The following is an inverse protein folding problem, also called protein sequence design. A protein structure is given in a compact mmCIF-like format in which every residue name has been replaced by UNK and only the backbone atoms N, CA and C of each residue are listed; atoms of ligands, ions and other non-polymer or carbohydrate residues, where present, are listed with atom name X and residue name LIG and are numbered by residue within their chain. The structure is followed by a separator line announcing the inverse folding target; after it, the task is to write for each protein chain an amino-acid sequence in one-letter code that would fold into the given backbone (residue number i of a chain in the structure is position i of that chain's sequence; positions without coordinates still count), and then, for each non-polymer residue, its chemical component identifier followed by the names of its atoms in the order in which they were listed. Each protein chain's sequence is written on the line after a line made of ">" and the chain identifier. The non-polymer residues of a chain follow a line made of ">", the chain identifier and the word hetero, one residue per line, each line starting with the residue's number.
data_IF_456270465647
#
_entry.id   IF_456270465647
#
_cell.length_a   1.000
_cell.length_b   1.000
_cell.length_c   1.000
_cell.angle_alpha   90.00
_cell.angle_beta   90.00
_cell.angle_gamma   90.00
#
_symmetry.space_group_name_H-M   'P 1'
#
loop_
_entity.id
_entity.type
_entity.pdbx_description
1 polymer ?
#
# COMPACT_ATOMS: atom_id res chain seq x y z
N UNK A 1 -2.22 -0.96 23.37
CA UNK A 1 -2.77 -0.90 21.90
C UNK A 1 -4.04 -1.73 21.75
N UNK A 2 -4.86 -1.33 21.14
CA UNK A 2 -5.99 -2.73 20.59
C UNK A 2 -6.13 -2.10 19.33
N UNK A 3 -5.70 -3.81 18.81
CA UNK A 3 -6.94 -3.52 17.12
C UNK A 3 -8.03 -2.72 17.26
N UNK A 4 -8.14 -2.26 16.16
CA UNK A 4 -9.39 -0.82 15.87
C UNK A 4 -8.97 0.41 16.40
N UNK A 5 -7.41 0.97 17.44
CA UNK A 5 -7.17 2.27 18.05
C UNK A 5 -6.76 3.42 16.71
N UNK A 6 -6.96 4.89 16.44
CA UNK A 6 -7.03 5.22 15.00
C UNK A 6 -6.38 6.50 15.69
N UNK A 7 -4.61 6.60 15.28
CA UNK A 7 -4.20 8.05 15.03
C UNK A 7 -3.73 9.17 14.48
N UNK A 8 -4.07 10.26 14.98
CA UNK A 8 -4.10 11.42 14.33
C UNK A 8 -2.96 11.80 14.10
N UNK A 9 -2.07 11.69 14.78
CA UNK A 9 -0.37 11.74 14.94
C UNK A 9 0.30 10.67 15.22
N UNK A 10 1.53 10.15 14.90
CA UNK A 10 2.72 9.40 15.96
C UNK A 10 2.60 9.64 16.89
N UNK A 11 3.45 8.66 17.98
CA UNK A 11 3.54 9.32 19.55
C UNK A 11 4.70 10.61 19.50
N UNK A 12 4.65 11.12 20.28
CA UNK A 12 5.27 12.33 20.30
C UNK A 12 6.90 11.41 20.68
N UNK A 13 7.45 11.07 20.98
CA UNK A 13 8.37 9.39 21.34
C UNK A 13 9.03 8.71 20.31
N UNK A 14 7.64 8.86 19.28
CA UNK A 14 8.42 7.77 18.07
C UNK A 14 9.21 8.11 16.96
N UNK A 15 9.87 7.61 16.64
CA UNK A 15 11.18 7.99 15.87
C UNK A 15 10.29 7.79 14.11
N UNK A 16 10.95 8.93 13.41
CA UNK A 16 10.37 9.05 12.03
C UNK A 16 11.73 8.68 11.61
N UNK A 17 11.61 7.32 10.23
CA UNK A 17 12.24 7.34 9.21
C UNK A 17 13.00 7.85 8.50
N UNK A 18 14.32 8.04 8.40
CA UNK A 18 14.20 9.44 7.05
C UNK A 18 15.28 9.34 5.81
N UNK A 19 16.28 7.84 6.36
CA UNK A 19 16.81 7.30 5.50
C UNK A 19 17.11 6.16 4.93
N UNK A 20 17.50 5.63 3.89
CA UNK A 20 17.76 4.21 3.46
C UNK A 20 17.85 3.47 4.91
N UNK A 21 17.09 2.18 5.04
CA UNK A 21 17.41 1.41 6.35
C UNK A 21 16.51 -0.01 6.48
N UNK A 22 17.57 -0.52 6.97
CA UNK A 22 17.22 -2.10 7.30
C UNK A 22 16.21 -2.41 8.37
N UNK A 23 15.42 -3.38 9.09
CA UNK A 23 14.98 -3.24 9.97
C UNK A 23 14.74 -4.74 10.18
N UNK A 24 15.47 -5.25 11.16
CA UNK A 24 15.42 -6.79 11.84
C UNK A 24 14.65 -7.19 13.35
N UNK A 25 14.23 -8.71 13.32
CA UNK A 25 13.63 -8.33 14.76
C UNK A 25 14.64 -8.69 15.21
N UNK A 26 14.21 -9.39 16.90
CA UNK A 26 15.23 -9.97 17.71
C UNK A 26 16.18 -11.19 17.63
N UNK A 27 15.52 -11.69 16.72
CA UNK A 27 15.99 -12.99 15.78
C UNK A 27 17.51 -12.77 14.36
N UNK A 28 17.52 -11.36 14.73
CA UNK A 28 17.87 -11.21 13.12
C UNK A 28 17.31 -11.21 11.92
N UNK A 29 15.99 -11.88 12.18
CA UNK A 29 15.48 -11.80 10.58
C UNK A 29 14.79 -10.40 10.11
N UNK A 30 14.95 -9.70 8.65
CA UNK A 30 14.79 -9.16 7.76
C UNK A 30 13.17 -9.24 8.33
N UNK A 31 12.72 -7.93 8.63
CA UNK A 31 11.02 -7.42 8.94
C UNK A 31 10.63 -6.32 8.01
N UNK A 32 11.71 -5.58 7.13
CA UNK A 32 11.37 -4.35 6.91
C UNK A 32 12.34 -3.70 6.10
N UNK A 33 12.12 -3.07 4.74
CA UNK A 33 13.40 -2.56 3.99
C UNK A 33 12.71 -1.32 3.60
N UNK A 34 13.48 0.01 3.78
CA UNK A 34 12.99 1.40 3.75
C UNK A 34 14.10 1.98 2.93
N UNK A 35 13.62 2.13 1.24
CA UNK A 35 14.67 2.79 0.62
C UNK A 35 13.53 4.31 -0.30
N UNK A 36 14.81 5.31 0.41
CA UNK A 36 14.04 7.05 -0.26
C UNK A 36 14.64 6.79 -1.59
N UNK A 37 13.64 7.39 -2.34
CA UNK A 37 13.92 7.59 -3.95
C UNK A 37 14.43 6.64 -4.67
N UNK A 38 13.83 5.84 -4.49
CA UNK A 38 14.20 4.55 -5.17
C UNK A 38 13.77 3.96 -6.61
N UNK A 39 12.32 4.75 -6.95
CA UNK A 39 11.87 4.43 -8.50
C UNK A 39 12.05 5.93 -8.50
N UNK A 40 13.09 5.62 -10.13
CA UNK A 40 13.08 7.08 -10.54
C UNK A 40 11.81 7.85 -10.80
N UNK A 41 11.48 9.29 -11.00
CA UNK A 41 10.24 10.12 -11.29
C UNK A 41 9.72 9.43 -12.84
N UNK A 42 10.47 8.89 -13.62
CA UNK A 42 9.97 8.87 -15.03
C UNK A 42 9.56 7.32 -15.63
N UNK A 43 9.97 6.31 -13.94
CA UNK A 43 9.34 4.86 -13.65
C UNK A 43 7.54 5.12 -13.64
N UNK A 44 7.22 6.51 -12.73
CA UNK A 44 5.94 6.53 -12.53
C UNK A 44 5.22 7.31 -13.69
N UNK A 45 4.76 6.91 -14.69
CA UNK A 45 4.24 8.05 -16.28
C UNK A 45 3.32 8.64 -15.16
N UNK A 46 3.41 9.64 -16.44
CA UNK A 46 2.36 10.91 -16.35
C UNK A 46 0.91 10.31 -16.67
N UNK A 47 0.49 9.27 -17.32
CA UNK A 47 -0.72 8.64 -17.91
C UNK A 47 -1.08 7.84 -16.22
N UNK A 48 -0.14 7.42 -15.74
CA UNK A 48 -0.45 6.35 -14.31
C UNK A 48 -1.23 7.56 -13.39
N UNK A 49 -0.10 8.37 -13.07
CA UNK A 49 -0.21 9.57 -12.51
C UNK A 49 -1.96 10.57 -12.45
N UNK A 50 -1.98 10.67 -14.27
CA UNK A 50 -3.56 10.92 -14.58
C UNK A 50 -4.94 10.24 -13.99
N UNK A 51 -4.31 8.72 -14.70
CA UNK A 51 -5.41 7.67 -14.48
C UNK A 51 -6.07 7.70 -12.62
N UNK A 52 -5.19 7.69 -11.68
CA UNK A 52 -4.99 7.30 -10.47
C UNK A 52 -5.71 9.11 -9.93
N UNK A 53 -5.22 10.46 -10.24
CA UNK A 53 -6.12 11.37 -9.86
C UNK A 53 -7.18 11.77 -10.10
N UNK A 54 -7.52 11.58 -11.73
CA UNK A 54 -8.70 11.04 -11.98
C UNK A 54 -10.24 10.62 -11.07
N UNK A 55 -9.39 9.13 -10.16
CA UNK A 55 -10.85 9.12 -9.43
C UNK A 55 -11.37 9.55 -8.48
N UNK A 56 -12.37 9.44 -8.24
CA UNK A 56 -13.47 10.43 -7.09
C UNK A 56 -13.43 9.67 -6.23
N UNK A 57 -13.95 9.74 -5.10
CA UNK A 57 -14.86 9.54 -4.08
C UNK A 57 -15.90 8.57 -3.76
N UNK A 58 -16.77 8.90 -4.84
CA UNK A 58 -17.82 8.70 -5.33
C UNK A 58 -17.63 7.42 -6.04
N UNK A 59 -16.80 7.67 -6.94
CA UNK A 59 -15.72 6.12 -7.87
C UNK A 59 -15.66 4.62 -6.76
N UNK A 60 -14.75 5.50 -5.65
CA UNK A 60 -13.97 4.50 -4.75
C UNK A 60 -15.23 3.55 -3.95
N UNK A 61 -16.32 4.58 -3.43
CA UNK A 61 -17.35 4.09 -2.45
C UNK A 61 -17.89 2.67 -3.24
N UNK A 62 -18.53 2.66 -4.39
CA UNK A 62 -18.89 1.91 -5.54
C UNK A 62 -17.79 0.71 -5.95
N UNK A 63 -16.49 0.91 -5.98
CA UNK A 63 -15.41 0.13 -6.74
C UNK A 63 -15.09 -0.83 -5.43
N UNK A 64 -15.26 -1.01 -4.31
CA UNK A 64 -14.45 -1.64 -3.25
C UNK A 64 -15.76 -2.89 -3.45
N UNK A 65 -16.27 -2.85 -4.09
CA UNK A 65 -17.75 -3.92 -4.42
C UNK A 65 -16.43 -5.12 -5.36
N UNK A 66 -16.69 -6.33 -4.89
CA UNK A 66 -15.86 -7.43 -5.74
C UNK A 66 -16.51 -7.44 -7.05
N UNK A 67 -17.91 -7.14 -7.87
CA UNK A 67 -18.20 -6.75 -9.01
C UNK A 67 -19.49 -6.12 -9.22
N UNK A 68 -19.84 -5.93 -10.24
CA UNK A 68 -20.94 -5.08 -10.80
C UNK A 68 -22.13 -5.90 -9.93
N UNK A 69 -22.07 -6.90 -9.87
CA UNK A 69 -22.78 -7.83 -9.42
C UNK A 69 -23.31 -7.86 -7.77
N UNK A 70 -22.25 -7.73 -7.12
CA UNK A 70 -22.71 -7.22 -5.90
C UNK A 70 -23.28 -6.31 -5.07
N UNK A 71 -22.67 -4.96 -6.00
CA UNK A 71 -23.61 -3.92 -6.46
C UNK A 71 -25.12 -3.56 -6.63
N UNK A 72 -25.82 -4.18 -7.08
CA UNK A 72 -27.09 -4.66 -7.40
C UNK A 72 -27.42 -5.62 -5.34
N UNK A 73 -26.83 -6.18 -4.89
CA UNK A 73 -27.55 -6.15 -3.57
C UNK A 73 -26.81 -5.58 -2.85
N UNK A 74 -25.55 -4.69 -2.49
CA UNK A 74 -25.58 -3.69 -1.63
C UNK A 74 -26.57 -2.88 -1.77
N UNK A 75 -26.82 -2.59 -2.53
CA UNK A 75 -28.16 -1.25 -2.98
C UNK A 75 -29.74 -1.63 -1.37
N UNK A 76 -29.63 -2.68 -0.97
CA UNK A 76 -30.74 -3.65 -0.72
C UNK A 76 -30.61 -3.43 1.07
N UNK A 77 -29.48 -3.67 1.22
CA UNK A 77 -28.79 -3.41 2.95
C UNK A 77 -28.23 -1.88 3.55
N UNK A 78 -28.84 -1.21 3.49
CA UNK A 78 -28.24 0.35 3.94
C UNK A 78 -28.09 0.55 5.39
N UNK A 79 -28.35 -0.13 6.15
CA UNK A 79 -28.59 -0.02 7.49
C UNK A 79 -27.11 0.16 8.46
N UNK A 80 -26.31 -0.75 7.60
CA UNK A 80 -25.25 -1.13 8.83
C UNK A 80 -23.83 -0.39 8.66
N UNK A 81 -23.76 0.83 7.13
CA UNK A 81 -22.40 1.45 7.01
C UNK A 81 -22.16 2.78 8.14
N UNK A 82 -21.86 2.05 9.31
CA UNK A 82 -21.36 3.11 10.19
C UNK A 82 -19.77 3.24 10.05
N UNK A 83 -19.01 4.15 10.11
CA UNK A 83 -17.76 4.78 10.01
C UNK A 83 -16.73 4.24 8.50
N UNK A 84 -16.77 4.53 7.71
CA UNK A 84 -16.06 4.24 6.43
C UNK A 84 -15.25 4.96 6.13
N UNK A 85 -14.00 4.20 6.33
CA UNK A 85 -12.83 3.90 6.19
C UNK A 85 -12.84 3.94 4.61
N UNK A 86 -12.20 4.85 3.90
CA UNK A 86 -11.57 5.33 2.49
C UNK A 86 -11.09 4.72 1.51
N UNK A 87 -11.33 3.31 1.16
CA UNK A 87 -9.95 2.44 0.18
C UNK A 87 -10.76 1.67 -0.57
N UNK A 88 -10.24 1.37 -1.77
CA UNK A 88 -10.70 0.87 -2.44
C UNK A 88 -10.09 -0.39 -2.77
N UNK A 89 -9.69 -1.67 -2.96
CA UNK A 89 -9.04 -2.62 -3.40
C UNK A 89 -8.72 -2.25 -4.91
N UNK A 90 -7.95 -1.80 -5.45
CA UNK A 90 -7.77 -2.30 -6.87
C UNK A 90 -7.81 -4.35 -6.86
N UNK A 91 -9.32 -4.78 -7.43
CA UNK A 91 -8.96 -5.91 -7.37
C UNK A 91 -8.15 -6.66 -8.60
N UNK A 92 -7.93 -8.06 -8.74
CA UNK A 92 -7.46 -8.66 -9.41
C UNK A 92 -7.47 -8.34 -11.06
N UNK A 93 -6.42 -7.80 -11.78
CA UNK A 93 -6.50 -7.33 -13.15
C UNK A 93 -6.43 -8.80 -13.54
N UNK A 94 -7.60 -9.73 -13.89
CA UNK A 94 -7.75 -11.03 -14.66
C UNK A 94 -9.01 -11.30 -14.66
N UNK A 95 -9.15 -12.89 -15.35
CA UNK A 95 -10.06 -13.17 -15.28
C UNK A 95 -10.75 -13.97 -13.91
N UNK A 96 -12.42 -13.75 -14.11
CA UNK A 96 -12.82 -13.65 -12.80
C UNK A 96 -13.09 -15.33 -12.73
N UNK A 97 -12.86 -16.28 -10.98
CA UNK A 97 -12.79 -17.04 -10.41
C UNK A 97 -13.85 -17.08 -9.54
N UNK A 98 -14.33 -18.21 -9.24
CA UNK A 98 -15.03 -18.43 -8.05
C UNK A 98 -15.13 -17.49 -6.59
N UNK A 99 -13.73 -17.13 -6.24
CA UNK A 99 -13.54 -17.01 -4.76
C UNK A 99 -12.33 -15.23 -5.48
N UNK A 100 -11.98 -15.19 -6.51
CA UNK A 100 -11.19 -14.05 -6.86
C UNK A 100 -11.92 -13.32 -7.67
N UNK A 101 -12.59 -11.75 -7.59
CA UNK A 101 -12.86 -10.75 -8.65
C UNK A 101 -12.00 -10.06 -8.75
N UNK A 102 -12.29 -9.76 -10.02
CA UNK A 102 -11.41 -7.89 -10.27
C UNK A 102 -12.88 -6.91 -9.34
N UNK A 103 -12.38 -5.91 -9.01
CA UNK A 103 -13.26 -4.38 -8.49
C UNK A 103 -13.29 -4.05 -9.87
N UNK A 104 -14.81 -3.19 -9.56
CA UNK A 104 -15.21 -2.09 -10.45
C UNK A 104 -14.10 -1.64 -11.19
N UNK A 105 -12.93 -1.20 -9.75
CA UNK A 105 -12.20 -0.41 -10.62
C UNK A 105 -11.28 -0.90 -11.36
N UNK A 106 -10.95 -2.20 -11.33
CA UNK A 106 -9.73 -3.06 -12.29
C UNK A 106 -10.56 -2.60 -13.55
N UNK A 107 -12.05 -3.12 -13.58
CA UNK A 107 -13.07 -3.25 -14.86
C UNK A 107 -12.53 -2.06 -15.56
N UNK A 108 -12.45 -0.73 -14.73
CA UNK A 108 -13.32 0.46 -15.70
C UNK A 108 -11.39 1.47 -16.13
N UNK A 109 -10.26 0.35 -15.24
CA UNK A 109 -9.17 1.49 -15.30
C UNK A 109 -8.46 0.66 -15.69
N UNK A 110 -8.48 -0.33 -15.94
CA UNK A 110 -7.13 -1.56 -16.57
C UNK A 110 -5.85 -1.65 -17.22
N UNK A 111 -5.35 -0.26 -17.77
CA UNK A 111 -4.63 0.39 -18.52
C UNK A 111 -3.35 0.87 -17.10
N UNK A 112 -4.37 1.05 -16.03
CA UNK A 112 -3.39 1.45 -14.82
C UNK A 112 -2.05 0.20 -14.41
N UNK A 113 -2.43 -1.38 -15.05
CA UNK A 113 -1.87 -1.97 -14.68
C UNK A 113 -0.17 -2.31 -14.95
N UNK A 114 -0.57 -1.52 -16.25
CA UNK A 114 1.06 -1.40 -17.33
C UNK A 114 2.23 -0.19 -16.64
N UNK A 115 1.44 0.69 -16.16
CA UNK A 115 1.91 2.12 -15.07
C UNK A 115 2.67 1.21 -14.16
N UNK A 116 1.64 0.81 -13.27
CA UNK A 116 2.48 -0.07 -12.24
C UNK A 116 3.79 -1.38 -12.07
N UNK A 117 3.32 -1.94 -13.49
CA UNK A 117 4.52 -2.81 -13.53
C UNK A 117 6.16 -2.11 -13.13
N UNK A 118 6.17 -1.19 -13.60
CA UNK A 118 7.55 -0.35 -13.41
C UNK A 118 7.91 0.15 -12.49
N UNK A 119 6.82 -0.14 -11.47
CA UNK A 119 6.84 0.46 -10.39
C UNK A 119 7.40 -0.75 -9.42
N UNK A 120 6.54 -2.13 -9.69
CA UNK A 120 6.83 -3.06 -9.14
C UNK A 120 8.44 -3.76 -9.17
N UNK A 121 8.65 -3.55 -10.59
CA UNK A 121 9.71 -4.03 -11.31
C UNK A 121 11.16 -3.47 -10.58
N UNK A 122 11.19 -2.37 -9.96
CA UNK A 122 12.14 -2.13 -8.82
C UNK A 122 12.12 -2.05 -7.24
N UNK A 123 10.88 -2.10 -6.48
CA UNK A 123 10.76 -2.50 -5.67
C UNK A 123 10.98 -3.96 -5.37
N UNK A 124 10.48 -5.10 -6.57
CA UNK A 124 11.07 -6.50 -6.54
C UNK A 124 12.00 -6.78 -6.55
N UNK A 125 13.24 -5.77 -7.14
CA UNK A 125 14.54 -5.77 -7.05
C UNK A 125 14.97 -5.70 -6.31
N UNK A 126 14.59 -4.32 -5.28
CA UNK A 126 15.00 -4.14 -3.85
C UNK A 126 14.59 -5.26 -3.10
N UNK A 127 13.69 -6.26 -3.29
CA UNK A 127 13.68 -7.20 -2.41
C UNK A 127 14.51 -8.62 -2.52
N UNK A 128 14.51 -8.70 -3.80
CA UNK A 128 15.59 -9.92 -4.21
C UNK A 128 16.86 -10.03 -4.02
N UNK A 129 17.40 -8.19 -3.70
CA UNK A 129 18.69 -7.80 -2.97
C UNK A 129 19.17 -8.24 -1.58
N UNK A 130 17.69 -7.48 -1.51
CA UNK A 130 18.16 -7.44 0.31
C UNK A 130 17.73 -8.98 0.72
N UNK A 131 16.37 -9.71 0.52
CA UNK A 131 16.07 -10.86 1.15
C UNK A 131 15.59 -11.85 -0.03
N UNK A 132 17.26 -12.48 -0.90
CA UNK A 132 17.08 -12.92 -1.80
C UNK A 132 16.32 -14.82 -1.49
N UNK A 133 16.41 -14.98 -0.45
CA UNK A 133 15.73 -16.45 0.16
C UNK A 133 14.13 -16.60 0.25
N UNK A 134 13.96 -15.13 0.57
CA UNK A 134 12.26 -15.19 0.71
C UNK A 134 11.35 -15.06 -0.75
N UNK A 135 12.44 -13.82 -1.31
CA UNK A 135 11.95 -13.38 -2.50
C UNK A 135 12.10 -14.70 -3.50
N UNK A 136 12.71 -15.91 -3.45
CA UNK A 136 12.86 -16.73 -4.33
C UNK A 136 11.75 -17.75 -3.74
N UNK A 137 11.23 -17.90 -2.86
CA UNK A 137 10.45 -18.63 -2.64
C UNK A 137 8.71 -17.85 -2.59
N UNK A 138 8.91 -16.60 -2.55
CA UNK A 138 7.33 -16.03 -2.78
C UNK A 138 7.60 -15.98 -4.52
N UNK A 139 8.78 -16.02 -5.34
CA UNK A 139 8.43 -16.06 -6.90
C UNK A 139 8.07 -17.63 -7.17
N UNK A 140 9.01 -18.51 -6.50
CA UNK A 140 8.26 -20.28 -6.59
C UNK A 140 6.94 -20.51 -6.45
N UNK A 141 6.18 -19.86 -5.09
CA UNK A 141 5.12 -19.98 -5.00
C UNK A 141 3.88 -19.30 -5.95
N UNK A 142 4.26 -18.01 -6.51
CA UNK A 142 3.56 -17.16 -7.16
C UNK A 142 3.55 -17.61 -8.79
N UNK A 143 4.69 -18.81 -8.92
CA UNK A 143 4.18 -19.28 -10.47
C UNK A 143 3.08 -20.16 -10.91
N UNK A 144 3.16 -20.54 -9.71
CA UNK A 144 1.57 -21.35 -9.76
C UNK A 144 -0.11 -20.46 -9.80
N UNK A 145 -0.10 -19.54 -9.65
CA UNK A 145 -0.85 -18.20 -9.62
C UNK A 145 -0.51 -16.96 -10.44
N UNK A 146 0.27 -17.18 -11.51
CA UNK A 146 1.16 -16.39 -12.54
C UNK A 146 -0.15 -15.78 -13.74
N UNK A 147 -1.31 -16.51 -13.30
CA UNK A 147 -2.68 -15.73 -14.23
C UNK A 147 -2.89 -14.41 -13.50
N UNK A 148 -2.38 -14.16 -11.86
CA UNK A 148 -3.32 -13.25 -11.39
C UNK A 148 -2.23 -12.64 -10.94
N UNK A 149 -0.92 -12.64 -11.71
CA UNK A 149 0.30 -11.29 -10.99
C UNK A 149 0.32 -10.19 -11.96
N UNK A 150 0.99 -9.09 -11.51
CA UNK A 150 0.64 -8.09 -12.09
C UNK A 150 2.17 -8.80 -13.09
N UNK A 151 1.96 -7.85 -14.57
CA UNK A 151 2.85 -8.23 -15.55
C UNK A 151 4.41 -7.63 -15.11
N UNK A 152 5.12 -8.86 -15.63
CA UNK A 152 6.29 -8.69 -14.91
C UNK A 152 6.97 -8.44 -13.36
N UNK A 153 5.61 -8.98 -12.40
CA UNK A 153 5.72 -8.86 -10.56
C UNK A 153 5.06 -10.34 -10.39
N UNK A 154 6.15 -10.44 -9.20
CA UNK A 154 5.66 -12.23 -8.61
C UNK A 154 4.74 -11.51 -7.25
N UNK A 155 4.45 -10.02 -7.02
CA UNK A 155 2.60 -9.84 -6.85
C UNK A 155 1.92 -9.92 -6.87
N UNK A 156 1.02 -10.50 -6.18
CA UNK A 156 -0.50 -10.70 -6.74
C UNK A 156 -0.80 -9.28 -7.18
N UNK A 157 -2.30 -9.57 -8.08
CA UNK A 157 -3.14 -7.90 -8.26
C UNK A 157 -3.80 -7.84 -7.36
N UNK A 158 -3.00 -7.08 -6.39
CA UNK A 158 -3.81 -5.80 -5.30
C UNK A 158 -2.74 -4.95 -5.33
N UNK A 159 -2.54 -3.92 -6.15
CA UNK A 159 -2.57 -2.80 -5.83
C UNK A 159 -3.55 -2.23 -4.99
N UNK A 160 -3.32 -1.80 -3.66
CA UNK A 160 -4.49 -0.90 -2.80
C UNK A 160 -4.37 0.33 -3.34
N UNK A 161 -5.49 1.23 -3.79
CA UNK A 161 -5.11 2.55 -4.02
C UNK A 161 -5.89 3.25 -2.09
N UNK A 162 -5.24 3.23 -1.18
CA UNK A 162 -6.02 4.05 0.02
C UNK A 162 -5.71 5.40 -0.64
N UNK A 163 -6.89 6.20 -0.64
CA UNK A 163 -7.22 7.60 -0.88
C UNK A 163 -7.39 8.50 0.42
N UNK A 164 -6.97 8.86 0.75
CA UNK A 164 -7.36 9.72 2.10
C UNK A 164 -7.48 9.06 3.60
N UNK A 165 -6.68 8.02 3.56
CA UNK A 165 -7.13 7.19 4.67
C UNK A 165 -6.20 7.10 6.04
N UNK A 166 -6.88 7.71 7.41
CA UNK A 166 -6.55 7.25 8.44
C UNK A 166 -6.83 5.75 8.23
N UNK A 167 -6.23 4.70 8.84
CA UNK A 167 -6.24 3.08 9.19
C UNK A 167 -6.50 3.41 10.84
N UNK A 168 -7.54 2.25 10.98
CA UNK A 168 -7.07 1.71 12.44
C UNK A 168 -5.86 0.94 12.45
N UNK A 169 -5.77 1.20 13.77
CA UNK A 169 -4.67 -0.02 13.72
C UNK A 169 -4.94 -1.39 13.38
N UNK A 170 -3.97 -2.32 12.61
CA UNK A 170 -4.45 -3.45 11.97
C UNK A 170 -2.88 -4.00 11.70
N UNK A 171 -3.18 -5.62 11.56
CA UNK A 171 -2.34 -6.50 10.56
C UNK A 171 -3.34 -7.01 9.60
N UNK A 172 -2.30 -7.20 8.02
CA UNK A 172 -3.18 -7.76 7.67
C UNK A 172 -3.34 -9.28 7.61
N UNK A 173 -4.36 -9.40 6.72
CA UNK A 173 -4.81 -11.00 6.38
C UNK A 173 -4.71 -11.60 5.48
N UNK A 174 -3.73 -11.66 4.77
CA UNK A 174 -3.56 -12.18 3.28
C UNK A 174 -3.43 -13.28 3.14
N UNK A 175 -2.96 -14.19 4.50
CA UNK A 175 -2.97 -15.67 5.21
C UNK A 175 -2.38 -16.44 3.79
N UNK A 176 -0.71 -15.95 3.31
CA UNK A 176 0.13 -16.28 2.56
C UNK A 176 0.95 -17.07 3.43
N UNK A 177 1.33 -18.49 3.03
CA UNK A 177 1.86 -19.54 3.87
C UNK A 177 3.51 -18.99 4.15
N UNK A 178 3.44 -17.97 3.90
CA UNK A 178 5.09 -17.98 3.75
C UNK A 178 5.87 -16.75 4.38
N UNK A 179 6.61 -16.26 5.36
CA UNK A 179 6.67 -14.92 5.20
C UNK A 179 7.49 -14.11 4.01
N UNK A 180 6.57 -12.69 4.03
CA UNK A 180 6.81 -12.06 2.79
C UNK A 180 7.41 -10.70 3.06
N UNK A 181 7.79 -9.64 2.68
CA UNK A 181 7.94 -8.52 2.65
C UNK A 181 6.59 -7.68 1.29
N UNK A 182 5.70 -7.60 1.74
CA UNK A 182 4.61 -6.33 0.91
C UNK A 182 5.00 -5.34 0.51
N UNK A 183 5.54 -5.06 -0.99
CA UNK A 183 5.92 -3.14 -1.39
C UNK A 183 4.66 -2.52 -1.01
N UNK A 184 4.88 -1.49 0.04
CA UNK A 184 4.40 -0.05 -0.02
C UNK A 184 5.23 1.28 -0.67
N UNK A 185 4.37 2.09 -1.58
CA UNK A 185 4.90 3.23 -2.38
C UNK A 185 3.37 3.85 -2.43
N UNK A 186 3.97 5.40 -2.76
CA UNK A 186 2.93 6.22 -2.50
C UNK A 186 2.72 7.32 -3.97
N UNK A 187 2.00 7.28 -4.83
CA UNK A 187 1.94 8.44 -6.13
C UNK A 187 0.96 9.14 -5.16
N UNK A 188 1.11 10.46 -5.41
CA UNK A 188 0.30 11.79 -4.78
C UNK A 188 -0.23 12.58 -6.29
N UNK A 189 -1.39 12.70 -6.29
CA UNK A 189 -1.70 14.24 -7.63
C UNK A 189 -0.96 15.21 -7.12
N UNK A 190 -0.30 15.22 -7.95
CA UNK A 190 0.52 16.62 -8.04
C UNK A 190 0.65 17.46 -9.08
N UNK A 191 0.49 18.84 -8.87
CA UNK A 191 0.30 20.11 -9.20
C UNK A 191 2.31 20.26 -9.80
N UNK A 192 2.32 19.94 -11.36
CA UNK A 192 3.76 20.59 -11.37
C UNK A 192 3.91 22.00 -10.97
N UNK A 193 4.64 22.58 -9.59
CA UNK A 193 4.62 23.54 -10.07
C UNK A 193 5.29 24.61 -10.39
N UNK A 194 5.73 26.42 -10.79
CA UNK A 194 6.09 27.14 -11.96
C UNK A 194 7.63 26.65 -12.33
N UNK A 195 8.58 25.99 -11.33
CA UNK A 195 10.05 25.69 -11.28
C UNK A 195 9.68 24.00 -12.36
N UNK A 196 8.71 23.13 -11.99
CA UNK A 196 8.53 21.80 -12.58
C UNK A 196 8.78 20.50 -11.75
N UNK A 197 8.97 20.89 -10.39
CA UNK A 197 8.90 20.33 -9.14
C UNK A 197 7.50 20.00 -8.79
N UNK A 198 7.03 18.58 -8.56
CA UNK A 198 5.75 17.60 -8.08
C UNK A 198 5.74 18.10 -6.57
N UNK A 199 5.07 19.07 -5.93
CA UNK A 199 4.51 18.76 -4.44
C UNK A 199 3.22 18.47 -4.28
N UNK A 200 3.33 17.69 -3.32
CA UNK A 200 1.97 16.88 -2.19
C UNK A 200 1.56 18.68 -1.71
N UNK A 201 -0.11 18.61 -1.82
CA UNK A 201 -0.69 19.76 -0.76
C UNK A 201 -1.03 18.90 0.45
N UNK A 202 -0.53 18.27 1.31
CA UNK A 202 -1.10 17.81 2.61
C UNK A 202 -0.05 17.68 3.38
N UNK A 203 -0.35 17.41 4.66
CA UNK A 203 0.65 16.65 5.41
C UNK A 203 -0.61 15.83 6.57
N UNK A 204 0.89 15.04 7.30
CA UNK A 204 -0.10 13.85 7.88
C UNK A 204 -0.31 12.32 6.77
N UNK A 205 -0.46 11.73 6.97
CA UNK A 205 -0.91 10.19 6.20
C UNK A 205 0.27 9.53 6.51
N UNK A 206 0.97 9.65 7.37
CA UNK A 206 2.24 8.71 7.65
C UNK A 206 1.90 7.29 8.14
N UNK A 207 2.56 6.42 7.45
CA UNK A 207 2.71 5.00 8.05
C UNK A 207 3.46 4.85 9.10
N UNK A 208 2.36 4.60 10.38
CA UNK A 208 2.63 4.12 11.26
C UNK A 208 2.65 3.10 12.35
N UNK A 209 3.89 2.74 12.42
CA UNK A 209 3.66 1.10 13.39
C UNK A 209 4.17 1.88 14.94
N UNK A 210 3.06 1.80 15.76
CA UNK A 210 2.86 1.90 17.35
C UNK A 210 3.36 0.91 18.26
N UNK A 211 3.54 -0.12 17.26
CA UNK A 211 4.06 -0.85 18.09
C UNK A 211 5.38 -1.75 18.24
N UNK A 212 6.28 -1.42 17.11
CA UNK A 212 7.86 -1.37 16.81
C UNK A 212 8.67 -0.47 17.56
N UNK A 213 9.21 -0.69 18.98
CA UNK A 213 10.20 -0.16 19.82
C UNK A 213 11.03 -0.27 18.91
N UNK A 214 12.27 0.93 18.89
CA UNK A 214 13.44 0.33 18.53
C UNK A 214 14.12 1.04 19.84
N UNK A 215 15.67 0.61 19.38
CA UNK A 215 16.59 1.06 20.53
C UNK A 215 17.91 1.96 19.77
N UNK A 216 18.40 3.18 19.84
CA UNK A 216 19.91 3.76 19.29
C UNK A 216 21.07 3.27 19.62
N UNK A 217 22.04 2.71 18.96
CA UNK A 217 23.18 2.45 19.63
C UNK A 217 23.91 3.66 20.20
N UNK A 218 23.35 4.83 20.19
CA UNK A 218 24.07 5.71 20.52
C UNK A 218 23.81 6.24 21.99
N UNK A 219 22.70 5.42 22.16
CA UNK A 219 22.17 5.73 24.32
C UNK A 219 20.59 5.38 24.34
N UNK A 220 20.24 4.96 25.34
CA UNK A 220 19.16 4.46 25.92
C UNK A 220 17.49 5.08 25.15
N UNK A 221 17.47 5.57 24.34
CA UNK A 221 16.39 6.33 23.91
C UNK A 221 15.34 4.85 23.63
N UNK A 222 14.67 5.08 24.12
CA UNK A 222 13.15 3.81 23.87
C UNK A 222 12.31 4.48 22.83
N UNK A 223 11.92 4.24 21.62
CA UNK A 223 11.01 4.61 20.76
C UNK A 223 9.62 4.24 20.90
N UNK A 224 8.63 4.76 21.00
CA UNK A 224 7.24 4.23 21.46
C UNK A 224 6.35 3.81 19.79
N UNK A 225 7.31 3.90 19.18
CA UNK A 225 6.93 3.59 17.23
C UNK A 225 7.54 3.83 16.61
N UNK A 226 7.47 3.12 15.51
CA UNK A 226 8.03 4.01 14.27
C UNK A 226 7.18 4.82 13.19
N UNK A 227 7.53 5.61 12.38
CA UNK A 227 6.62 5.97 11.44
C UNK A 227 7.82 6.73 10.09
N UNK A 228 6.75 6.50 8.66
CA UNK A 228 7.31 6.87 7.82
C UNK A 228 6.38 7.92 7.23
N UNK A 229 7.19 9.22 6.69
CA UNK A 229 6.33 9.99 5.96
C UNK A 229 6.98 9.69 4.42
N UNK A 230 5.89 8.87 3.40
CA UNK A 230 6.75 8.58 2.55
C UNK A 230 6.78 9.53 1.18
N UNK A 231 7.33 9.61 0.68
CA UNK A 231 6.94 10.10 -0.82
C UNK A 231 7.22 9.38 -2.14
N UNK A 232 6.82 10.31 -2.85
CA UNK A 232 6.48 9.74 -4.59
C UNK A 232 7.76 9.24 -4.91
N UNK A 233 8.30 8.49 -5.02
CA UNK A 233 9.86 7.48 -5.39
C UNK A 233 10.27 6.39 -3.88
N UNK A 234 9.69 6.54 -3.04
CA UNK A 234 10.08 5.72 -1.76
C UNK A 234 9.64 4.57 -2.08
N UNK A 235 10.33 3.23 -1.24
CA UNK A 235 9.81 2.25 -1.37
C UNK A 235 9.96 1.82 0.31
N UNK A 236 8.56 1.19 0.74
CA UNK A 236 8.92 0.67 1.50
C UNK A 236 8.35 -0.91 1.77
N UNK A 237 9.28 -2.05 1.93
CA UNK A 237 8.88 -3.49 2.02
C UNK A 237 8.74 -3.51 3.88
N UNK A 238 7.74 -4.52 4.07
CA UNK A 238 7.40 -5.03 5.56
C UNK A 238 6.45 -5.91 5.55
N UNK A 239 6.61 -6.70 6.32
CA UNK A 239 5.74 -8.02 7.06
C UNK A 239 4.56 -7.37 7.32
N UNK A 240 3.83 -6.87 6.68
CA UNK A 240 2.31 -6.16 7.46
C UNK A 240 1.37 -7.22 7.72
N UNK A 241 1.82 -8.57 7.83
CA UNK A 241 1.25 -9.79 8.07
C UNK A 241 1.22 -9.81 9.80
N UNK A 242 2.16 -9.43 10.14
CA UNK A 242 2.76 -9.63 11.41
C UNK A 242 2.88 -8.17 12.35
N UNK A 243 3.04 -7.52 11.85
CA UNK A 243 3.35 -6.02 12.86
C UNK A 243 1.86 -4.78 12.22
N UNK A 244 1.68 -4.56 13.30
CA UNK A 244 0.68 -3.75 13.78
C UNK A 244 0.67 -1.96 12.63
N UNK A 245 0.28 -1.82 12.32
CA UNK A 245 0.17 -0.57 11.67
C UNK A 245 -0.87 -0.02 11.51
N UNK A 246 -0.81 1.42 10.91
CA UNK A 246 -1.58 2.21 10.74
C UNK A 246 -1.56 3.78 9.77
N UNK A 247 -2.40 4.13 8.98
CA UNK A 247 -1.72 5.48 8.49
C UNK A 247 -2.42 6.54 9.26
N UNK A 248 -1.43 7.91 9.63
CA UNK A 248 -2.01 8.93 10.28
C UNK A 248 -3.19 9.22 9.94
N UNK A 249 -4.01 10.67 10.25
CA UNK A 249 -4.87 11.48 9.68
C UNK A 249 -4.07 12.12 8.45
N UNK A 250 -4.59 12.74 7.75
CA UNK A 250 -4.32 13.14 6.25
C UNK A 250 -4.92 14.96 6.27
N UNK A 251 -4.06 15.78 6.39
CA UNK A 251 -4.28 17.28 6.76
C UNK A 251 -4.29 18.00 5.42
N UNK A 252 -5.20 18.37 4.86
CA UNK A 252 -4.45 19.20 3.27
C UNK A 252 -4.67 20.84 3.96
N UNK A 253 -3.15 21.01 3.04
CA UNK A 253 -2.19 22.46 3.23
C UNK A 253 -3.34 23.71 2.94
N UNK A 254 -4.41 23.47 2.07
CA UNK A 254 -5.09 24.34 1.29
C UNK A 254 -6.89 23.69 1.35
N UNK A 255 -7.61 24.27 2.22
CA UNK A 255 -9.07 23.62 2.39
C UNK A 255 -9.87 24.29 1.24
N UNK A 256 -9.45 25.23 0.55
CA UNK A 256 -10.23 25.59 -0.81
C UNK A 256 -9.82 25.31 -1.66
N UNK A 257 -8.89 24.17 -2.36
CA UNK A 257 -8.68 23.22 -3.22
C UNK A 257 -9.25 22.05 -2.44
N UNK A 258 -10.45 21.62 -3.08
CA UNK A 258 -10.90 20.02 -3.08
C UNK A 258 -10.28 19.60 -3.89
N UNK A 259 -9.66 19.80 -4.65
CA UNK A 259 -8.91 18.43 -5.68
C UNK A 259 -7.26 18.69 -5.23
N UNK A 260 -7.15 16.92 -4.99
CA UNK A 260 -5.80 16.78 -4.89
C UNK A 260 -4.77 16.25 -3.73
N UNK A 261 -5.32 16.67 -2.49
CA UNK A 261 -4.87 16.21 -1.06
C UNK A 261 -4.96 15.19 -0.66
N UNK A 262 -5.37 13.97 -1.99
CA UNK A 262 -4.96 12.82 -1.60
C UNK A 262 -3.85 11.85 -1.58
N UNK A 263 -3.40 11.48 -0.42
CA UNK A 263 -2.72 10.60 -0.98
C UNK A 263 -3.02 9.19 -1.07
N UNK A 264 -2.15 8.76 -2.48
CA UNK A 264 -2.70 7.54 -2.77
C UNK A 264 -1.35 6.07 -2.89
N UNK A 265 -1.29 5.49 -1.82
CA UNK A 265 -1.11 4.66 -1.30
C UNK A 265 -0.71 3.13 -3.22
N UNK A 266 0.25 2.32 -3.06
CA UNK A 266 0.18 1.76 -3.65
C UNK A 266 0.98 0.18 -2.90
N UNK A 267 -0.28 -0.69 -2.36
CA UNK A 267 0.84 -1.78 -1.67
C UNK A 267 0.83 -3.23 -2.82
N UNK A 268 1.94 -3.63 -2.66
CA UNK A 268 1.34 -4.93 -3.33
C UNK A 268 1.52 -6.55 -2.01
N UNK A 269 0.51 -7.19 -2.31
CA UNK A 269 0.57 -8.36 -1.37
C UNK A 269 0.07 -9.60 -2.09
N UNK A 270 0.65 -10.87 -1.42
CA UNK A 270 -0.05 -11.85 -2.14
C UNK A 270 -0.91 -12.81 -0.76
N UNK A 271 -2.08 -12.95 -1.86
CA UNK A 271 -3.44 -13.97 -0.86
C UNK A 271 -2.91 -15.27 -0.73
N UNK A 272 -2.86 -16.20 0.42
CA UNK A 272 -2.93 -17.17 0.13
C UNK A 272 -3.97 -18.24 -0.50
N UNK A 273 -4.79 -17.47 -0.70
CA UNK A 273 -6.06 -18.32 -1.60
C UNK A 273 -5.98 -18.56 -2.60
N UNK A 274 -5.32 -17.40 -3.60
CA UNK A 274 -4.52 -17.73 -4.77
C UNK A 274 -3.78 -18.81 -5.21
N UNK A 275 -3.28 -19.84 -4.06
CA UNK A 275 -2.18 -20.93 -4.42
C UNK A 275 -2.82 -21.99 -4.14
N UNK A 276 -4.35 -22.00 -3.53
CA UNK A 276 -5.10 -23.22 -3.22
C UNK A 276 -5.88 -23.90 -4.09
N UNK A 277 -5.50 -23.15 -5.18
CA UNK A 277 -6.48 -23.40 -6.67
C UNK A 277 -5.39 -24.17 -7.88
N UNK A 278 -4.51 -24.00 -7.47
CA UNK A 278 -3.20 -24.68 -8.60
C UNK A 278 -2.60 -25.64 -8.08
N UNK A 279 -2.89 -26.31 -6.97
CA UNK A 279 -3.10 -27.98 -6.95
C UNK A 279 -4.30 -28.82 -6.66
#
# INVERSE_FOLDING_TARGET
>A
MKSNDTFDEPFPNSLKIEKDTNFYDKNGKLIGVYRVNAIPFHKIGDKLREELTSVTLNQLSRMGAASSAENIKKRENKENFHNNIRSAPFGVLGKQLQRVRPTQFSEAKFAIKDGLASVFEVAEKIYAECAPVEYKTLSRAMSFASAFLIKGSNYLITAEANFDKQTTVHVDQNKFPYPILNPLTVIYPSVKNPNGEIQRNYEGGYTFFPGVCGISQEGSNFFEGIYFDLKEGDVLLWDFERYFHCNTKLVPLNEQDNRGWHRISIIGFTKGEALKKTC
#
